data_IF_925563622873
#
_entry.id   IF_925563622873
#
_cell.length_a   1.000
_cell.length_b   1.000
_cell.length_c   1.000
_cell.angle_alpha   90.00
_cell.angle_beta   90.00
_cell.angle_gamma   90.00
#
_symmetry.space_group_name_H-M   'P 1'
#
loop_
_entity.id
_entity.type
_entity.pdbx_description
1 polymer ?
#
# COMPACT_ATOMS: atom_id res chain seq x y z
N UNK A 1 71.55 0.51 -18.84
CA UNK A 1 70.49 0.31 -18.02
C UNK A 1 69.73 1.20 -16.98
N UNK A 2 68.93 1.81 -17.59
CA UNK A 2 67.84 2.70 -17.16
C UNK A 2 67.15 2.41 -16.91
N UNK A 3 66.37 1.19 -17.03
CA UNK A 3 65.14 0.30 -15.86
C UNK A 3 64.97 0.19 -15.03
N UNK A 4 66.45 -0.25 -14.44
CA UNK A 4 66.52 -0.52 -12.67
C UNK A 4 66.13 0.71 -11.85
N UNK A 5 66.34 1.82 -11.86
CA UNK A 5 65.61 2.84 -11.08
C UNK A 5 64.46 3.26 -11.32
N UNK A 6 64.14 2.86 -12.68
CA UNK A 6 62.30 3.02 -12.56
C UNK A 6 61.49 1.87 -11.86
N UNK A 7 62.17 0.87 -11.72
CA UNK A 7 61.42 -0.33 -11.46
C UNK A 7 61.78 -0.64 -9.34
N UNK A 8 62.74 0.78 -8.99
CA UNK A 8 63.06 0.44 -7.88
C UNK A 8 62.08 1.72 -7.41
N UNK A 9 62.08 2.64 -8.08
CA UNK A 9 60.80 4.14 -7.77
C UNK A 9 59.47 3.10 -7.67
N UNK A 10 59.04 2.30 -8.63
CA UNK A 10 57.76 1.61 -8.78
C UNK A 10 57.19 0.95 -7.34
N UNK A 11 58.47 -0.12 -6.94
CA UNK A 11 58.30 -0.96 -6.19
C UNK A 11 58.68 0.19 -4.48
N UNK A 12 59.29 1.17 -4.58
CA UNK A 12 58.74 1.53 -2.95
C UNK A 12 57.76 2.86 -3.43
N UNK A 13 56.92 2.98 -4.03
CA UNK A 13 55.69 3.53 -4.44
C UNK A 13 54.56 2.56 -3.78
N UNK A 14 54.91 1.27 -4.61
CA UNK A 14 53.78 0.52 -4.35
C UNK A 14 53.71 0.18 -2.87
N UNK A 15 55.03 -0.47 -2.36
CA UNK A 15 54.94 -0.84 -1.24
C UNK A 15 54.73 0.28 -0.03
N UNK A 16 55.22 1.85 -0.17
CA UNK A 16 54.54 2.67 0.34
C UNK A 16 52.85 2.36 0.80
N UNK A 17 51.86 3.18 -0.36
CA UNK A 17 50.80 2.58 -0.94
C UNK A 17 49.75 1.56 0.03
N UNK A 18 50.77 0.16 -0.40
CA UNK A 18 50.08 -1.09 0.14
C UNK A 18 50.54 -0.81 1.65
N UNK A 19 51.68 -0.38 2.26
CA UNK A 19 51.62 -0.10 3.75
C UNK A 19 50.50 0.82 4.40
N UNK A 20 50.43 2.12 3.89
CA UNK A 20 49.72 2.94 3.76
C UNK A 20 48.50 2.12 3.95
N UNK A 21 47.60 1.53 3.24
CA UNK A 21 46.05 0.92 3.23
C UNK A 21 46.37 -0.37 4.14
N UNK A 22 47.10 -0.81 4.15
CA UNK A 22 47.48 -2.07 5.73
C UNK A 22 47.10 -1.78 6.75
N UNK A 23 47.78 -0.76 7.02
CA UNK A 23 47.80 0.49 8.00
C UNK A 23 46.36 1.09 8.55
N UNK A 24 46.22 1.32 7.83
CA UNK A 24 44.59 2.10 8.26
C UNK A 24 43.47 0.89 7.96
N UNK A 25 43.99 -0.29 7.51
CA UNK A 25 42.86 -1.47 7.76
C UNK A 25 42.94 -2.06 8.88
N UNK A 26 44.53 -1.68 9.38
CA UNK A 26 44.72 -2.85 10.75
C UNK A 26 43.77 -2.30 11.98
N UNK A 27 43.06 -3.34 12.30
CA UNK A 27 41.59 -3.38 13.00
C UNK A 27 42.09 -2.89 14.28
N UNK A 28 41.74 -1.79 15.35
CA UNK A 28 42.14 -1.71 16.93
C UNK A 28 42.36 -3.03 17.85
N UNK A 29 43.33 -2.92 18.74
CA UNK A 29 43.69 -4.14 19.68
C UNK A 29 41.75 -4.16 19.93
N UNK A 30 41.62 -6.20 20.07
CA UNK A 30 40.67 -6.36 20.41
C UNK A 30 40.20 -6.50 21.68
N UNK A 31 40.75 -5.78 22.65
CA UNK A 31 40.44 -5.13 23.27
C UNK A 31 39.62 -3.64 24.22
N UNK A 32 40.24 -2.70 23.16
CA UNK A 32 39.74 -1.88 23.06
C UNK A 32 38.29 -1.80 22.12
N UNK A 33 38.30 -2.35 21.54
CA UNK A 33 37.25 -2.97 20.35
C UNK A 33 36.26 -3.22 21.72
N UNK A 34 36.50 -4.56 22.03
CA UNK A 34 34.96 -4.45 23.15
C UNK A 34 35.24 -3.93 24.15
N UNK A 35 36.17 -3.01 25.03
CA UNK A 35 35.76 -2.15 25.51
C UNK A 35 34.99 -0.75 24.96
N UNK A 36 35.00 -0.27 23.83
CA UNK A 36 34.57 1.11 22.92
C UNK A 36 33.43 0.08 22.55
N UNK A 37 32.79 -0.97 22.32
CA UNK A 37 31.66 -1.61 21.85
C UNK A 37 30.17 -1.35 23.37
N UNK A 38 30.60 -2.04 24.15
CA UNK A 38 30.36 -2.08 25.56
C UNK A 38 29.69 -0.79 25.89
N UNK A 39 31.19 0.27 25.67
CA UNK A 39 30.55 1.38 26.74
C UNK A 39 29.31 2.36 25.15
N UNK A 40 29.64 1.77 23.94
CA UNK A 40 29.02 2.64 22.92
C UNK A 40 27.33 1.83 22.76
N UNK A 41 27.27 0.56 23.27
CA UNK A 41 25.89 -0.40 23.53
C UNK A 41 25.59 0.38 24.36
N UNK A 42 25.73 0.39 25.16
CA UNK A 42 24.92 1.15 27.03
C UNK A 42 24.70 2.71 26.32
N UNK A 43 25.38 3.36 26.03
CA UNK A 43 24.66 4.77 25.54
C UNK A 43 24.01 4.58 24.53
N UNK A 44 23.59 3.76 23.60
CA UNK A 44 22.84 3.74 22.72
C UNK A 44 21.59 3.25 23.61
N UNK A 45 21.18 2.22 24.21
CA UNK A 45 20.65 1.55 24.62
C UNK A 45 19.73 2.67 25.69
N UNK A 46 20.63 3.70 26.63
CA UNK A 46 19.91 4.73 27.65
C UNK A 46 19.29 5.65 26.09
N UNK A 47 19.73 6.06 25.22
CA UNK A 47 19.23 7.14 24.33
C UNK A 47 17.89 6.78 23.36
N UNK A 48 18.19 5.16 23.25
CA UNK A 48 16.55 4.69 22.61
C UNK A 48 15.45 4.51 24.12
N UNK A 49 16.41 4.02 25.33
CA UNK A 49 14.82 3.70 26.40
C UNK A 49 13.83 5.38 26.71
N UNK A 50 15.11 6.55 26.77
CA UNK A 50 14.88 7.80 26.43
C UNK A 50 13.74 8.15 25.45
N UNK A 51 14.47 8.27 24.52
CA UNK A 51 13.19 8.59 23.00
C UNK A 51 11.97 7.93 22.76
N UNK A 52 11.94 6.29 23.66
CA UNK A 52 11.26 5.78 23.46
C UNK A 52 9.87 6.34 24.08
N UNK A 53 10.44 6.30 25.48
CA UNK A 53 9.74 6.92 26.42
C UNK A 53 8.72 8.42 25.92
N UNK A 54 9.37 9.28 25.75
CA UNK A 54 8.85 10.52 24.96
C UNK A 54 8.11 10.55 23.41
N UNK A 55 8.90 9.60 22.96
CA UNK A 55 7.74 9.33 21.72
C UNK A 55 6.56 8.29 21.82
N UNK A 56 6.49 7.65 22.76
CA UNK A 56 5.46 6.51 23.00
C UNK A 56 3.84 7.43 23.64
N UNK A 57 4.61 8.43 24.43
CA UNK A 57 3.45 9.03 24.86
C UNK A 57 2.75 10.54 24.07
N UNK A 58 3.46 10.62 23.09
CA UNK A 58 3.00 11.71 21.99
C UNK A 58 2.54 10.96 20.35
N UNK A 59 2.46 10.10 20.73
CA UNK A 59 2.49 8.71 19.62
C UNK A 59 1.05 8.60 19.99
N UNK A 60 0.46 8.10 21.38
CA UNK A 60 -0.53 7.53 22.10
C UNK A 60 -1.78 8.49 21.52
N UNK A 61 -1.39 10.22 22.45
CA UNK A 61 -2.40 11.18 21.85
C UNK A 61 -2.57 11.14 20.41
N UNK A 62 -1.51 11.64 19.66
CA UNK A 62 -2.12 11.62 18.02
C UNK A 62 -2.98 10.20 17.65
N UNK A 63 -2.69 9.11 17.95
CA UNK A 63 -3.60 7.94 17.26
C UNK A 63 -4.66 8.08 18.06
N UNK A 64 -4.95 8.56 19.00
CA UNK A 64 -6.27 8.56 20.11
C UNK A 64 -7.15 9.52 19.13
N UNK A 65 -6.23 10.97 18.88
CA UNK A 65 -7.32 11.68 17.78
C UNK A 65 -7.39 11.04 16.78
N UNK A 66 -6.41 10.63 16.14
CA UNK A 66 -6.37 9.88 14.57
C UNK A 66 -7.64 9.04 14.62
N UNK A 67 -7.93 8.18 15.81
CA UNK A 67 -9.07 6.96 15.90
C UNK A 67 -10.52 7.82 15.54
N UNK A 68 -10.23 9.02 16.51
CA UNK A 68 -12.03 9.75 16.77
C UNK A 68 -12.25 10.61 15.37
N UNK A 69 -11.08 10.94 14.49
CA UNK A 69 -11.82 11.91 13.09
C UNK A 69 -11.78 10.67 12.31
N UNK A 70 -11.44 9.61 12.33
CA UNK A 70 -11.70 8.16 11.53
C UNK A 70 -13.24 7.61 11.84
N UNK A 71 -13.01 7.59 12.99
CA UNK A 71 -14.79 6.98 13.34
C UNK A 71 -15.87 8.12 13.08
N UNK A 72 -15.39 9.28 13.05
CA UNK A 72 -16.37 10.56 13.06
C UNK A 72 -16.81 10.40 11.01
N UNK A 73 -15.27 10.38 10.09
CA UNK A 73 -15.39 10.04 8.97
C UNK A 73 -16.07 8.93 8.09
N UNK A 74 -15.93 8.19 9.33
CA UNK A 74 -16.21 6.50 9.05
C UNK A 74 -18.14 6.93 8.83
N UNK A 75 -18.76 7.18 10.36
CA UNK A 75 -20.03 7.25 10.26
C UNK A 75 -20.69 8.08 9.18
N UNK A 76 -20.32 9.04 9.21
CA UNK A 76 -20.61 10.26 7.72
C UNK A 76 -20.75 9.39 6.91
N UNK A 77 -19.65 9.14 6.00
CA UNK A 77 -19.59 8.18 4.85
C UNK A 77 -20.32 6.85 5.11
N UNK A 78 -20.92 5.99 6.32
CA UNK A 78 -21.54 5.14 6.26
C UNK A 78 -23.43 5.39 6.27
N UNK A 79 -23.42 6.42 6.84
CA UNK A 79 -24.60 7.02 6.61
C UNK A 79 -25.08 7.31 5.63
N UNK A 80 -24.17 8.53 4.94
CA UNK A 80 -24.55 8.64 3.70
C UNK A 80 -24.64 8.14 2.53
N UNK A 81 -23.60 6.47 2.63
CA UNK A 81 -23.67 5.67 1.89
C UNK A 81 -25.51 4.55 2.02
N UNK A 82 -25.75 4.41 2.80
CA UNK A 82 -27.07 3.72 3.76
C UNK A 82 -28.21 4.70 3.34
N UNK A 83 -27.85 5.77 3.00
CA UNK A 83 -29.42 6.74 2.32
C UNK A 83 -29.09 6.21 0.87
N UNK A 84 -27.68 6.25 0.43
CA UNK A 84 -28.08 6.47 -0.90
C UNK A 84 -28.37 4.57 -1.67
N UNK A 85 -28.20 3.45 -0.91
CA UNK A 85 -28.41 2.98 -0.84
C UNK A 85 -29.95 2.48 -0.74
N UNK A 86 -30.66 2.62 0.28
CA UNK A 86 -32.41 2.95 0.06
C UNK A 86 -32.97 3.77 -1.50
N UNK A 87 -32.39 4.56 -1.40
CA UNK A 87 -32.76 5.57 -2.75
C UNK A 87 -32.49 4.18 -3.90
N UNK A 88 -31.24 4.26 -4.02
CA UNK A 88 -30.99 2.77 -5.11
C UNK A 88 -32.23 1.68 -5.35
N UNK A 89 -32.25 1.25 -4.04
CA UNK A 89 -33.24 -0.05 -3.95
C UNK A 89 -34.59 0.44 -4.20
N UNK A 90 -34.98 1.26 -3.91
CA UNK A 90 -36.51 2.38 -4.42
C UNK A 90 -36.43 2.12 -5.89
N UNK A 91 -35.30 3.07 -6.51
CA UNK A 91 -35.43 2.60 -7.83
C UNK A 91 -35.31 1.61 -8.66
N UNK A 92 -34.68 0.30 -8.24
CA UNK A 92 -34.35 -1.03 -8.60
C UNK A 92 -35.89 -1.66 -9.27
N UNK A 93 -36.56 -1.31 -7.85
CA UNK A 93 -38.09 -1.62 -7.51
C UNK A 93 -39.13 -1.48 -8.56
N UNK A 94 -38.48 -0.38 -8.81
CA UNK A 94 -39.42 0.99 -9.53
C UNK A 94 -39.27 0.22 -10.49
N UNK A 95 -38.00 0.48 -11.60
CA UNK A 95 -37.89 -0.29 -12.67
C UNK A 95 -38.07 -1.45 -12.93
N UNK A 96 -37.96 -2.64 -12.38
CA UNK A 96 -38.28 -3.99 -12.13
C UNK A 96 -40.12 -4.04 -12.40
N UNK A 97 -40.58 -3.50 -11.40
CA UNK A 97 -42.24 -3.20 -12.06
C UNK A 97 -42.53 -2.64 -13.47
N UNK A 98 -41.80 -1.59 -13.97
CA UNK A 98 -41.94 -1.43 -15.23
C UNK A 98 -41.74 -2.45 -16.31
N UNK A 99 -40.76 -3.06 -16.12
CA UNK A 99 -39.89 -4.06 -16.98
C UNK A 99 -40.91 -5.42 -16.96
N UNK A 100 -41.21 -5.74 -16.23
CA UNK A 100 -42.79 -6.77 -15.76
C UNK A 100 -43.67 -6.34 -16.54
N UNK A 101 -44.29 -4.99 -16.27
CA UNK A 101 -45.54 -4.48 -16.71
C UNK A 101 -45.27 -4.47 -18.92
N UNK A 102 -44.09 -3.99 -19.15
CA UNK A 102 -43.62 -3.75 -20.37
C UNK A 102 -43.46 -5.29 -21.16
N UNK A 103 -43.16 -6.12 -20.11
CA UNK A 103 -42.90 -8.03 -20.99
C UNK A 103 -44.10 -8.15 -20.78
N UNK A 104 -45.33 -8.28 -19.94
CA UNK A 104 -46.93 -8.53 -19.54
C UNK A 104 -47.60 -8.12 -20.70
N UNK A 105 -47.17 -6.36 -21.32
CA UNK A 105 -47.82 -5.90 -22.62
C UNK A 105 -47.69 -6.47 -23.75
N UNK A 106 -46.37 -7.01 -24.61
CA UNK A 106 -45.50 -7.64 -25.09
C UNK A 106 -46.24 -9.04 -25.42
N UNK A 107 -46.31 -9.59 -24.22
CA UNK A 107 -47.10 -11.07 -24.39
C UNK A 107 -48.59 -11.05 -24.71
N UNK A 108 -49.27 -10.05 -24.41
CA UNK A 108 -50.46 -9.77 -25.24
C UNK A 108 -50.62 -9.11 -26.36
N UNK A 109 -50.02 -8.06 -26.71
CA UNK A 109 -49.57 -8.17 -27.85
C UNK A 109 -49.23 -8.85 -29.04
N UNK A 110 -48.52 -9.84 -28.56
CA UNK A 110 -47.80 -10.79 -29.40
C UNK A 110 -48.85 -11.75 -29.70
N UNK A 111 -49.95 -11.80 -28.59
CA UNK A 111 -50.79 -12.96 -29.32
C UNK A 111 -52.03 -12.61 -29.94
N UNK A 112 -52.11 -11.31 -29.88
CA UNK A 112 -53.41 -10.17 -30.73
C UNK A 112 -53.45 -10.65 -32.32
N UNK A 113 -51.98 -10.91 -32.77
CA UNK A 113 -51.83 -11.00 -34.15
C UNK A 113 -52.30 -12.15 -34.65
N UNK A 114 -52.03 -13.40 -33.98
CA UNK A 114 -52.64 -14.27 -34.69
C UNK A 114 -53.91 -15.11 -34.78
N UNK A 115 -54.75 -13.70 -34.50
CA UNK A 115 -56.75 -14.49 -35.19
C UNK A 115 -57.09 -13.54 -36.21
N UNK A 116 -55.84 -13.02 -36.67
CA UNK A 116 -56.28 -12.61 -38.39
C UNK A 116 -55.96 -13.76 -39.15
N UNK A 117 -55.46 -14.78 -39.30
CA UNK A 117 -55.30 -15.89 -39.94
C UNK A 117 -56.72 -16.99 -40.51
N UNK A 118 -57.69 -16.80 -40.59
CA UNK A 118 -58.41 -17.59 -40.67
C UNK A 118 -58.64 -18.29 -42.58
N UNK A 119 -58.02 -18.86 -43.24
CA UNK A 119 -57.77 -18.68 -44.49
C UNK A 119 -59.79 -19.48 -44.87
N UNK A 120 -59.93 -18.09 -46.04
CA UNK A 120 -61.24 -18.52 -46.36
C UNK A 120 -60.97 -19.53 -47.35
N UNK A 121 -61.78 -20.87 -46.96
CA UNK A 121 -61.84 -21.89 -48.26
C UNK A 121 -63.07 -21.63 -48.73
N UNK A 122 -63.22 -21.26 -49.83
CA UNK A 122 -64.57 -21.49 -50.91
C UNK A 122 -64.53 -21.62 -52.59
N UNK A 123 -64.14 -22.88 -52.75
CA UNK A 123 -64.70 -23.17 -54.26
C UNK A 123 -64.00 -22.37 -55.53
N UNK A 124 -63.04 -22.93 -56.33
CA UNK A 124 -63.95 -23.87 -57.58
C UNK A 124 -62.87 -25.16 -57.73
#
# INVERSE_FOLDING_TARGET
MANTGSTLLALITGAAIGAGVGLLYAPDSGEKTRKKLKDESKKAQDRLNQKYTETSSNLSEKAKKARVDFEARLEETLSSASHKADDILNAMETKLEELRKQNARLQKEGKGNDDKGKPNKAVV
#
